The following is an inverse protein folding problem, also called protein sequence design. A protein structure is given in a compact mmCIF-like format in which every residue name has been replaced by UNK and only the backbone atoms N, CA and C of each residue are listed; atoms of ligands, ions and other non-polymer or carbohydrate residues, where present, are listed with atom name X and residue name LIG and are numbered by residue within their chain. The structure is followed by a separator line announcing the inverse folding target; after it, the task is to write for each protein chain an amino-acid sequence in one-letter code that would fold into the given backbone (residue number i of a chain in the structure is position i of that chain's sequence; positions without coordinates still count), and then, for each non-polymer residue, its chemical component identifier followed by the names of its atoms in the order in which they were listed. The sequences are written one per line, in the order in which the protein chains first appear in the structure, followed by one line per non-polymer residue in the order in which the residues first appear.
data_IF_062667792517
#
_entry.id   IF_062667792517
#
_cell.length_a   1.000
_cell.length_b   1.000
_cell.length_c   1.000
_cell.angle_alpha   90.00
_cell.angle_beta   90.00
_cell.angle_gamma   90.00
#
_symmetry.space_group_name_H-M   'P 1'
#
loop_
_entity.id
_entity.type
_entity.pdbx_description
1 polymer ?
#
# COMPACT_ATOMS: atom_id res chain seq x y z
N UNK A 1 25.21 -3.38 13.08
CA UNK A 1 23.26 -3.21 12.61
C UNK A 1 22.63 -4.49 12.71
N UNK A 2 22.28 -5.33 13.10
CA UNK A 2 21.28 -6.52 13.32
C UNK A 2 20.14 -5.68 12.74
N UNK A 3 19.71 -6.60 10.92
CA UNK A 3 18.88 -5.68 10.31
C UNK A 3 17.43 -6.53 10.57
N UNK A 4 16.92 -7.60 11.64
CA UNK A 4 16.10 -8.17 12.01
C UNK A 4 15.39 -6.89 13.08
N UNK A 5 15.90 -6.42 13.70
CA UNK A 5 15.59 -5.26 14.95
C UNK A 5 14.85 -3.70 14.13
N UNK A 6 15.62 -3.56 12.73
CA UNK A 6 15.30 -2.21 12.15
C UNK A 6 14.20 -1.50 12.38
N UNK A 7 12.99 -2.46 12.25
CA UNK A 7 11.56 -1.86 11.85
C UNK A 7 10.77 -2.42 13.38
N UNK A 8 11.76 -2.92 14.48
CA UNK A 8 10.71 -3.38 15.30
C UNK A 8 11.09 -2.36 16.38
N UNK A 9 10.09 -1.69 16.39
CA UNK A 9 10.51 -0.28 17.42
C UNK A 9 9.72 -0.46 18.47
N UNK A 10 10.88 -0.67 20.03
CA UNK A 10 10.59 -0.78 21.73
C UNK A 10 10.07 0.11 22.15
N UNK A 11 9.85 1.58 21.74
CA UNK A 11 9.25 2.66 22.35
C UNK A 11 8.32 3.19 20.93
N UNK A 12 6.82 3.55 21.50
CA UNK A 12 6.52 4.37 20.79
C UNK A 12 7.10 5.93 20.56
N UNK A 13 7.21 6.85 21.87
CA UNK A 13 8.06 7.79 21.42
C UNK A 13 9.33 7.63 19.58
N UNK A 14 9.74 6.88 20.20
CA UNK A 14 10.54 6.80 19.07
C UNK A 14 10.11 6.35 17.85
N UNK A 15 9.64 5.65 17.72
CA UNK A 15 8.21 5.53 16.77
C UNK A 15 7.63 6.70 15.55
N UNK A 16 6.90 7.43 16.64
CA UNK A 16 6.75 9.08 16.26
C UNK A 16 7.49 10.34 15.62
N UNK A 17 8.69 9.87 16.71
CA UNK A 17 9.75 10.84 15.97
C UNK A 17 10.11 10.32 14.84
N UNK A 18 10.44 9.54 14.85
CA UNK A 18 11.09 8.66 13.27
C UNK A 18 9.67 8.92 12.28
N UNK A 19 8.71 8.50 12.13
CA UNK A 19 7.46 9.03 11.48
C UNK A 19 7.51 10.81 11.04
N UNK A 20 7.21 11.36 12.26
CA UNK A 20 7.20 13.12 12.26
C UNK A 20 8.76 13.13 11.04
N UNK A 21 9.68 12.63 11.51
CA UNK A 21 10.91 13.29 11.02
C UNK A 21 10.81 13.20 9.47
N UNK A 22 10.62 11.99 9.21
CA UNK A 22 10.60 11.54 7.34
C UNK A 22 9.34 12.34 6.36
N UNK A 23 8.03 12.09 7.87
CA UNK A 23 7.64 12.99 7.04
C UNK A 23 8.01 14.68 6.49
N UNK A 24 8.42 15.01 7.22
CA UNK A 24 8.64 16.55 7.37
C UNK A 24 9.84 16.58 6.03
N UNK A 25 10.92 15.82 6.33
CA UNK A 25 11.61 15.50 5.09
C UNK A 25 11.17 15.31 3.91
N UNK A 26 9.98 14.16 3.68
CA UNK A 26 9.04 14.00 2.26
C UNK A 26 8.74 15.85 1.73
N UNK A 27 7.92 15.66 3.03
CA UNK A 27 7.28 17.14 2.96
C UNK A 27 8.14 18.30 1.88
N UNK A 28 9.16 18.89 2.66
CA UNK A 28 10.17 19.47 2.14
C UNK A 28 10.94 19.54 0.68
N UNK A 29 10.96 18.14 0.49
CA UNK A 29 11.52 17.76 -0.86
C UNK A 29 10.39 17.90 -1.57
N UNK A 30 8.55 17.62 -1.10
CA UNK A 30 7.95 17.47 -2.40
C UNK A 30 7.39 19.03 -2.24
N UNK A 31 7.91 19.95 -1.45
CA UNK A 31 7.69 21.82 -1.54
C UNK A 31 8.46 22.04 -2.21
N UNK A 32 9.72 21.71 -2.69
CA UNK A 32 10.94 22.51 -2.87
C UNK A 32 10.92 21.48 -4.86
N UNK A 33 10.38 20.28 -4.80
CA UNK A 33 10.09 20.00 -6.73
C UNK A 33 8.55 19.54 -6.72
N UNK A 34 7.68 20.46 -6.23
CA UNK A 34 6.15 20.76 -6.68
C UNK A 34 6.15 20.97 -8.17
N UNK A 35 6.94 21.78 -8.65
CA UNK A 35 7.04 22.08 -9.76
C UNK A 35 7.49 20.98 -11.25
N UNK A 36 7.75 19.81 -10.67
CA UNK A 36 8.42 18.69 -11.33
C UNK A 36 7.55 17.93 -11.45
N UNK A 37 6.81 17.46 -12.50
CA UNK A 37 5.80 16.66 -13.35
C UNK A 37 6.18 14.94 -12.81
N UNK A 38 8.17 14.79 -12.89
CA UNK A 38 8.66 13.43 -12.82
C UNK A 38 8.59 13.41 -11.26
N UNK A 39 8.86 14.35 -10.59
CA UNK A 39 8.69 13.89 -9.00
C UNK A 39 7.36 13.74 -8.71
N UNK A 40 6.55 14.13 -8.74
CA UNK A 40 4.92 14.37 -8.52
C UNK A 40 4.26 12.95 -9.15
N UNK A 41 4.48 12.64 -10.52
CA UNK A 41 4.29 11.35 -10.77
C UNK A 41 5.24 10.04 -9.86
N UNK A 42 6.82 10.13 -9.94
CA UNK A 42 7.21 9.11 -9.41
C UNK A 42 6.65 8.91 -7.89
N UNK A 43 6.54 10.01 -7.07
CA UNK A 43 5.64 10.14 -5.48
C UNK A 43 4.73 9.53 -5.41
N UNK A 44 4.10 9.65 -6.55
CA UNK A 44 2.23 9.37 -6.49
C UNK A 44 2.50 7.76 -6.98
N UNK A 45 2.89 7.11 -7.87
CA UNK A 45 3.51 5.84 -8.23
C UNK A 45 3.85 5.17 -7.33
N UNK A 46 5.15 5.70 -6.40
CA UNK A 46 5.53 4.92 -5.13
C UNK A 46 4.36 4.43 -4.06
N UNK A 47 3.57 5.60 -3.89
CA UNK A 47 2.55 5.43 -2.80
C UNK A 47 1.57 4.81 -2.93
N UNK A 48 1.07 4.46 -4.42
CA UNK A 48 0.15 4.12 -4.87
C UNK A 48 0.85 2.04 -4.76
N UNK A 49 2.04 2.21 -5.39
CA UNK A 49 2.19 0.46 -5.37
C UNK A 49 2.73 0.32 -4.39
N UNK A 50 2.92 0.75 -3.38
CA UNK A 50 3.13 0.77 -1.90
C UNK A 50 1.83 0.27 -1.43
N UNK A 51 1.18 0.77 -1.51
CA UNK A 51 -0.42 0.38 -1.14
C UNK A 51 -0.79 -0.91 -1.75
N UNK A 52 -0.39 -1.11 -3.15
CA UNK A 52 -1.05 -2.59 -3.71
C UNK A 52 -0.09 -3.77 -3.47
N UNK A 53 0.90 -3.36 -3.41
CA UNK A 53 1.98 -4.60 -2.41
C UNK A 53 1.79 -5.15 -1.13
N UNK A 54 0.50 -4.08 -0.14
CA UNK A 54 0.00 -4.72 0.99
C UNK A 54 -0.26 -6.05 1.29
N UNK A 55 -1.16 -6.52 0.37
CA UNK A 55 -1.77 -7.55 0.17
C UNK A 55 -0.90 -8.98 -0.58
N UNK A 56 0.47 -8.72 -0.80
CA UNK A 56 1.44 -9.36 -1.35
C UNK A 56 1.65 -10.59 -0.33
N UNK A 57 2.36 -10.17 0.62
CA UNK A 57 2.77 -10.93 1.96
C UNK A 57 2.14 -11.49 2.85
N UNK A 58 0.72 -10.81 2.57
CA UNK A 58 -0.60 -11.63 2.97
C UNK A 58 -0.73 -13.03 2.40
N UNK A 59 -0.64 -12.55 0.77
CA UNK A 59 -0.71 -14.10 -0.02
C UNK A 59 0.64 -15.05 -0.02
N UNK A 60 1.37 -14.40 -0.18
CA UNK A 60 2.63 -15.85 0.10
C UNK A 60 2.41 -16.41 1.59
N UNK A 61 2.14 -15.96 2.69
CA UNK A 61 1.69 -16.63 3.97
C UNK A 61 0.76 -17.04 3.95
N UNK A 62 -0.51 -16.83 3.21
CA UNK A 62 -1.36 -17.87 2.68
C UNK A 62 -0.84 -19.48 2.34
N UNK A 63 -0.46 -18.91 1.09
CA UNK A 63 0.35 -20.03 0.09
C UNK A 63 1.08 -20.83 0.88
N UNK A 64 2.02 -20.29 1.10
CA UNK A 64 3.40 -20.73 2.71
C UNK A 64 2.57 -21.94 3.70
N UNK A 65 1.50 -21.60 4.51
CA UNK A 65 1.08 -22.14 5.70
C UNK A 65 -0.15 -22.80 5.06
N UNK A 66 -0.75 -22.96 3.88
CA UNK A 66 -2.07 -23.68 3.31
C UNK A 66 -3.24 -23.99 4.31
N UNK A 67 -3.47 -22.66 5.07
CA UNK A 67 -3.94 -22.77 5.79
C UNK A 67 -4.35 -21.55 6.22
N UNK A 68 -6.36 -20.68 6.30
CA UNK A 68 -6.43 -19.48 5.78
C UNK A 68 -6.82 -19.49 7.46
N UNK A 69 -6.15 -19.91 8.44
CA UNK A 69 -6.57 -20.41 10.06
C UNK A 69 -6.16 -18.74 10.22
N UNK A 70 -7.52 -18.03 10.52
CA UNK A 70 -6.81 -16.36 11.22
C UNK A 70 -7.47 -15.39 9.91
N UNK A 71 -7.67 -15.67 8.82
CA UNK A 71 -8.51 -14.84 7.90
C UNK A 71 -10.22 -14.88 7.76
N UNK A 72 -10.75 -14.06 7.80
CA UNK A 72 -12.27 -14.16 7.78
C UNK A 72 -12.62 -13.93 5.87
N UNK A 73 -12.99 -14.82 5.52
CA UNK A 73 -13.47 -14.88 3.58
C UNK A 73 -14.27 -13.69 3.49
N UNK A 74 -15.25 -13.21 4.90
CA UNK A 74 -16.30 -12.00 4.71
C UNK A 74 -15.51 -10.93 4.83
N UNK A 75 -14.04 -10.68 5.52
CA UNK A 75 -13.13 -9.37 5.51
C UNK A 75 -12.99 -9.04 4.12
N UNK A 76 -12.03 -10.16 3.85
CA UNK A 76 -11.54 -10.30 2.06
C UNK A 76 -12.62 -9.71 1.01
N UNK A 77 -13.14 -10.43 1.15
CA UNK A 77 -14.91 -9.54 0.43
C UNK A 77 -15.16 -8.30 0.40
N UNK A 78 -15.19 -7.77 1.92
CA UNK A 78 -15.61 -6.07 1.98
C UNK A 78 -13.97 -5.78 1.43
N UNK A 79 -12.69 -6.33 1.39
CA UNK A 79 -11.46 -5.64 1.06
C UNK A 79 -12.08 -5.34 -0.83
N UNK A 80 -12.04 -6.39 -1.50
CA UNK A 80 -11.95 -6.46 -2.71
C UNK A 80 -13.57 -5.63 -3.37
N UNK A 81 -14.20 -5.82 -2.83
CA UNK A 81 -15.81 -4.55 -2.62
C UNK A 81 -14.96 -3.17 -2.83
N UNK A 82 -14.10 -2.62 -1.70
CA UNK A 82 -13.27 -1.65 -1.07
C UNK A 82 -12.49 -1.02 -2.75
N UNK A 83 -12.03 -1.92 -3.00
CA UNK A 83 -10.71 -1.69 -3.76
C UNK A 83 -11.45 -1.61 -5.37
N UNK A 84 -12.52 -2.52 -5.69
CA UNK A 84 -13.12 -2.00 -6.93
C UNK A 84 -13.83 -0.94 -6.75
N UNK A 85 -14.87 -0.49 -5.79
CA UNK A 85 -14.99 0.93 -5.83
C UNK A 85 -14.13 2.28 -6.28
N UNK A 86 -13.09 2.02 -5.46
CA UNK A 86 -11.87 3.16 -5.14
C UNK A 86 -11.52 2.83 -6.63
N UNK A 87 -11.65 1.98 -7.66
CA UNK A 87 -10.65 1.85 -8.70
C UNK A 87 -11.49 2.23 -9.74
N UNK A 88 -12.82 1.93 -9.59
CA UNK A 88 -13.88 2.54 -10.46
C UNK A 88 -13.94 4.13 -10.34
N UNK A 89 -13.92 4.70 -9.10
CA UNK A 89 -14.18 5.92 -8.68
C UNK A 89 -12.57 6.77 -9.49
N UNK A 90 -11.31 6.25 -9.27
CA UNK A 90 -10.44 6.35 -9.93
C UNK A 90 -10.50 6.67 -11.91
N UNK A 91 -11.31 5.55 -12.62
CA UNK A 91 -11.34 5.62 -13.62
C UNK A 91 -12.24 6.99 -13.77
N UNK A 92 -13.15 7.28 -13.02
CA UNK A 92 -14.58 8.20 -13.22
C UNK A 92 -14.04 9.19 -13.01
N UNK A 93 -12.86 9.51 -12.42
CA UNK A 93 -12.30 10.98 -12.34
C UNK A 93 -11.15 11.84 -13.17
N UNK A 94 -10.73 10.27 -14.04
CA UNK A 94 -9.60 10.16 -14.65
C UNK A 94 -8.64 10.62 -14.06
N UNK A 95 -8.01 9.95 -13.25
CA UNK A 95 -7.00 9.96 -12.51
C UNK A 95 -5.67 9.33 -13.06
N UNK A 96 -4.61 9.86 -13.32
CA UNK A 96 -3.03 9.40 -13.57
C UNK A 96 -3.20 8.25 -13.57
N UNK A 97 -2.75 7.66 -14.67
CA UNK A 97 -3.09 5.99 -15.33
C UNK A 97 -2.20 4.90 -13.76
N UNK A 98 -1.31 5.69 -13.34
CA UNK A 98 -0.26 4.94 -11.89
C UNK A 98 -2.00 4.85 -11.01
N UNK A 99 -2.73 5.58 -10.89
CA UNK A 99 -4.07 5.20 -9.87
C UNK A 99 -5.00 3.64 -10.37
N UNK A 100 -5.51 3.85 -10.94
CA UNK A 100 -6.49 2.75 -11.68
C UNK A 100 -5.46 1.28 -12.45
N UNK A 101 -3.78 1.69 -12.55
CA UNK A 101 -3.28 0.65 -12.87
C UNK A 101 -2.79 -0.23 -11.66
N UNK A 102 -2.67 0.60 -10.68
CA UNK A 102 -2.30 -0.15 -9.44
C UNK A 102 -3.30 -0.64 -8.37
N UNK A 103 -4.45 0.16 -8.44
CA UNK A 103 -5.77 -0.17 -8.12
C UNK A 103 -6.44 -1.86 -8.77
N UNK A 104 -6.06 -2.20 -10.14
CA UNK A 104 -6.33 -3.26 -10.41
C UNK A 104 -5.81 -4.64 -9.94
N UNK A 105 -4.27 -3.91 -9.58
CA UNK A 105 -3.29 -5.15 -9.00
C UNK A 105 -3.89 -5.22 -7.70
N UNK A 106 -4.26 -4.30 -7.03
CA UNK A 106 -4.80 -4.74 -5.69
C UNK A 106 -6.04 -5.62 -5.67
N UNK A 107 -7.22 -5.28 -6.75
CA UNK A 107 -8.55 -5.50 -6.81
C UNK A 107 -7.55 -7.33 -7.21
N UNK A 108 -6.81 -7.90 -7.85
CA UNK A 108 -6.27 -8.81 -8.29
C UNK A 108 -5.68 -9.78 -7.11
N UNK A 109 -4.99 -9.09 -6.30
CA UNK A 109 -4.10 -9.91 -5.57
C UNK A 109 -5.51 -10.31 -4.20
N UNK A 110 -6.12 -9.16 -4.24
CA UNK A 110 -7.61 -9.63 -3.42
C UNK A 110 -8.46 -10.99 -4.12
N UNK A 111 -8.62 -11.00 -4.96
CA UNK A 111 -9.03 -12.13 -5.58
C UNK A 111 -8.24 -13.47 -5.31
N UNK A 112 -7.38 -13.15 -5.37
CA UNK A 112 -6.21 -14.46 -5.33
C UNK A 112 -6.39 -14.60 -4.05
N UNK A 113 -6.37 -14.42 -2.86
CA UNK A 113 -6.39 -14.63 -1.92
C UNK A 113 -7.63 -15.04 -1.67
N UNK A 114 -8.60 -14.07 -2.04
CA UNK A 114 -9.99 -15.00 -1.58
C UNK A 114 -10.32 -16.47 -2.25
N UNK A 115 -9.48 -16.88 -2.94
CA UNK A 115 -9.53 -18.03 -4.06
C UNK A 115 -8.58 -19.07 -3.64
N UNK A 116 -7.74 -18.54 -2.31
CA UNK A 116 -7.04 -19.83 -1.91
C UNK A 116 -7.72 -20.07 -0.80
#
# INVERSE_FOLDING_TARGET
FEREYFWKWTDFLSYVEFVALFSLVIGLLTYIFLNSVIYVELLGFMAVFTEAMLGAPQFLRNYQKKSTLGMSRKMVGFWTCGDCFKTVYFILREAPAQFWICGMLQVSIDISIFLQ
#
